data_IF_188360051469
#
_entry.id   IF_188360051469
#
_cell.length_a   1.000
_cell.length_b   1.000
_cell.length_c   1.000
_cell.angle_alpha   90.00
_cell.angle_beta   90.00
_cell.angle_gamma   90.00
#
_symmetry.space_group_name_H-M   'P 1'
#
loop_
_entity.id
_entity.type
_entity.pdbx_description
1 polymer ?
#
# COMPACT_ATOMS: atom_id res chain seq x y z
N UNK A 1 3.10 12.24 -1.63
CA UNK A 1 2.31 13.25 -0.65
C UNK A 1 2.17 12.30 0.45
N UNK A 2 2.77 13.12 1.58
CA UNK A 2 2.35 12.00 2.66
C UNK A 2 0.98 13.08 3.71
N UNK A 3 0.31 12.04 4.30
CA UNK A 3 -0.45 12.45 5.12
C UNK A 3 -0.27 12.14 6.61
N UNK A 4 -0.20 12.71 7.74
CA UNK A 4 0.07 12.84 9.25
C UNK A 4 -1.27 13.25 9.33
N UNK A 5 -1.76 11.96 10.52
CA UNK A 5 -2.99 12.32 10.73
C UNK A 5 -2.79 12.69 12.31
N UNK A 6 -3.07 13.57 12.91
CA UNK A 6 -3.31 14.00 14.36
C UNK A 6 -4.28 13.66 15.15
N UNK A 7 -4.77 12.69 15.67
CA UNK A 7 -5.69 12.55 16.91
C UNK A 7 -5.77 13.47 18.10
N UNK A 8 -6.86 14.54 18.42
CA UNK A 8 -7.75 14.78 19.46
C UNK A 8 -8.91 14.53 19.59
N UNK A 9 -8.52 13.55 20.62
CA UNK A 9 -9.78 13.53 22.08
C UNK A 9 -10.24 14.58 22.67
N UNK A 10 -11.49 14.05 22.54
CA UNK A 10 -12.51 15.62 23.27
C UNK A 10 -13.38 14.43 24.48
N UNK A 11 -13.06 14.79 25.43
CA UNK A 11 -13.96 14.24 26.83
C UNK A 11 -15.61 15.13 27.05
N UNK A 12 -16.60 14.51 26.83
CA UNK A 12 -17.63 14.67 27.47
C UNK A 12 -17.54 14.63 28.93
N UNK A 13 -18.75 16.25 29.23
CA UNK A 13 -19.48 16.49 30.46
C UNK A 13 -20.61 16.61 30.56
N UNK A 14 -21.75 16.10 30.96
CA UNK A 14 -23.02 16.35 30.69
C UNK A 14 -23.29 17.21 32.03
N UNK A 15 -24.26 18.16 31.90
CA UNK A 15 -25.13 18.77 33.05
C UNK A 15 -26.98 19.25 32.46
N UNK A 16 -27.28 18.43 32.90
CA UNK A 16 -29.35 18.95 32.65
C UNK A 16 -29.39 20.25 33.55
N UNK A 17 -30.34 20.68 32.18
CA UNK A 17 -30.84 22.26 33.50
C UNK A 17 -32.25 22.13 32.01
N UNK A 18 -33.47 21.88 32.85
CA UNK A 18 -34.47 22.55 32.06
C UNK A 18 -34.97 24.23 32.12
N UNK A 19 -35.69 24.26 31.11
CA UNK A 19 -36.72 25.55 31.70
C UNK A 19 -38.17 25.32 30.53
N UNK A 20 -38.77 25.94 31.62
CA UNK A 20 -40.42 25.84 31.20
C UNK A 20 -40.63 27.40 30.33
N UNK A 21 -40.50 27.23 29.00
CA UNK A 21 -41.44 28.10 28.06
C UNK A 21 -42.23 28.15 27.20
N UNK A 22 -43.20 29.54 27.55
CA UNK A 22 -44.18 29.73 26.64
C UNK A 22 -44.47 29.41 25.21
N UNK A 23 -45.66 29.17 24.37
CA UNK A 23 -45.60 29.20 22.98
C UNK A 23 -45.75 30.63 22.46
N UNK A 24 -45.20 30.42 21.16
CA UNK A 24 -45.40 31.30 20.00
C UNK A 24 -44.13 30.96 19.17
N UNK A 25 -44.03 30.67 18.10
CA UNK A 25 -42.76 30.72 17.08
C UNK A 25 -43.42 30.44 15.48
N UNK A 26 -43.36 31.80 15.11
CA UNK A 26 -43.48 31.64 13.51
C UNK A 26 -43.33 30.88 12.70
N UNK A 27 -43.92 30.13 11.75
CA UNK A 27 -43.49 29.05 10.53
C UNK A 27 -42.43 29.55 9.88
N UNK A 28 -40.80 28.97 10.60
CA UNK A 28 -39.92 29.34 10.01
C UNK A 28 -39.71 28.42 8.41
N UNK A 29 -39.88 29.35 7.15
CA UNK A 29 -39.42 28.56 6.49
C UNK A 29 -38.45 28.08 6.36
N UNK A 30 -38.02 26.81 6.27
CA UNK A 30 -37.06 26.12 6.39
C UNK A 30 -36.68 25.73 5.19
N UNK A 31 -35.10 27.09 5.24
CA UNK A 31 -34.28 27.05 4.04
C UNK A 31 -34.03 26.00 3.18
N UNK A 32 -34.54 25.71 2.38
CA UNK A 32 -34.55 24.91 1.22
C UNK A 32 -32.67 23.92 1.00
N UNK A 33 -32.04 23.24 1.75
CA UNK A 33 -30.77 22.86 2.23
C UNK A 33 -30.06 23.00 0.56
N UNK A 34 -29.27 23.18 0.20
CA UNK A 34 -28.24 23.80 -0.70
C UNK A 34 -27.78 22.29 -1.37
N UNK A 35 -28.89 21.89 -2.15
CA UNK A 35 -27.86 20.81 -3.19
C UNK A 35 -26.73 20.58 -3.77
N UNK A 36 -25.69 20.09 -3.06
CA UNK A 36 -24.26 20.32 -3.22
C UNK A 36 -24.10 19.91 -5.06
N UNK A 37 -24.02 20.61 -5.82
CA UNK A 37 -23.87 20.31 -7.45
C UNK A 37 -22.89 19.49 -7.50
N UNK A 38 -22.79 18.30 -7.50
CA UNK A 38 -21.63 17.31 -8.43
C UNK A 38 -20.75 18.11 -9.00
N UNK A 39 -19.43 17.82 -9.06
CA UNK A 39 -19.01 18.58 -9.89
C UNK A 39 -19.26 17.62 -11.39
N UNK A 40 -19.04 18.24 -12.40
CA UNK A 40 -18.65 17.66 -13.44
C UNK A 40 -17.68 16.58 -13.88
N UNK A 41 -17.81 15.77 -14.72
CA UNK A 41 -15.88 15.31 -14.75
C UNK A 41 -15.13 16.21 -16.20
N UNK A 42 -14.18 16.29 -15.35
CA UNK A 42 -13.09 16.54 -16.13
C UNK A 42 -13.16 16.26 -17.69
N UNK A 43 -13.22 17.33 -18.46
CA UNK A 43 -12.95 17.00 -20.49
C UNK A 43 -11.56 17.14 -20.61
N UNK A 44 -11.09 16.25 -21.47
CA UNK A 44 -9.73 15.87 -22.01
C UNK A 44 -10.13 16.21 -23.28
N UNK A 45 -9.09 17.79 -23.83
CA UNK A 45 -8.43 18.13 -24.87
C UNK A 45 -8.59 17.28 -26.11
N UNK A 46 -9.29 17.52 -27.21
CA UNK A 46 -8.99 16.53 -28.22
C UNK A 46 -8.06 17.06 -29.29
N UNK A 47 -7.14 16.95 -29.21
CA UNK A 47 -5.96 16.75 -30.18
C UNK A 47 -5.57 16.01 -30.97
N UNK A 48 -6.04 15.92 -32.22
CA UNK A 48 -5.91 15.22 -33.35
C UNK A 48 -4.35 14.83 -33.61
N UNK A 49 -4.47 13.57 -33.66
CA UNK A 49 -2.62 12.60 -33.76
C UNK A 49 -3.06 11.54 -34.80
N UNK A 50 -2.61 11.07 -35.83
CA UNK A 50 -2.54 10.57 -36.98
C UNK A 50 -1.78 9.18 -36.68
N UNK A 51 -2.33 8.09 -36.69
CA UNK A 51 -1.69 7.07 -36.37
C UNK A 51 -1.77 5.90 -37.94
N UNK A 52 -0.61 5.87 -38.85
CA UNK A 52 -0.47 4.80 -39.88
C UNK A 52 -0.21 3.43 -39.70
N UNK A 53 -1.02 2.31 -39.78
CA UNK A 53 -0.38 1.16 -39.87
C UNK A 53 -1.00 -0.25 -40.67
N UNK A 54 0.03 -0.52 -41.37
CA UNK A 54 -0.33 -1.53 -43.00
C UNK A 54 -1.51 -0.63 -43.71
N UNK A 55 -0.93 0.59 -43.93
CA UNK A 55 -1.64 1.69 -44.81
C UNK A 55 -2.89 1.82 -44.38
N UNK A 56 -3.75 1.84 -42.97
CA UNK A 56 -4.66 2.65 -42.39
C UNK A 56 -4.33 3.37 -41.68
N UNK A 57 -4.95 4.51 -41.20
CA UNK A 57 -4.93 5.70 -40.87
C UNK A 57 -5.98 6.10 -39.63
N UNK A 58 -5.63 6.05 -38.49
CA UNK A 58 -6.21 5.72 -37.16
C UNK A 58 -5.99 7.20 -36.60
N UNK A 59 -7.20 8.07 -36.40
CA UNK A 59 -6.87 9.35 -35.65
C UNK A 59 -6.93 9.05 -34.11
N UNK A 60 -6.35 9.18 -32.86
CA UNK A 60 -6.20 8.89 -31.84
C UNK A 60 -6.12 10.33 -31.17
N UNK A 61 -6.86 11.14 -30.95
CA UNK A 61 -7.40 12.47 -29.97
C UNK A 61 -6.86 12.66 -28.64
N UNK A 62 -6.34 11.54 -27.67
CA UNK A 62 -5.85 11.90 -27.00
C UNK A 62 -4.47 10.91 -26.92
N UNK A 63 -3.91 10.75 -27.94
CA UNK A 63 -2.48 10.28 -27.98
C UNK A 63 -1.47 11.29 -26.94
N UNK A 64 -2.14 12.59 -27.07
CA UNK A 64 -1.19 13.22 -25.77
C UNK A 64 -1.18 13.17 -24.71
N UNK A 65 -1.83 12.30 -24.13
CA UNK A 65 -2.16 11.93 -22.54
C UNK A 65 -0.67 10.92 -22.26
N UNK A 66 0.03 10.12 -23.35
CA UNK A 66 0.94 10.05 -23.11
C UNK A 66 2.24 10.56 -23.30
N UNK A 67 3.08 10.31 -21.82
CA UNK A 67 4.51 11.17 -21.93
C UNK A 67 5.42 9.95 -21.39
N UNK A 68 6.09 9.51 -22.29
CA UNK A 68 7.01 8.51 -21.68
C UNK A 68 7.97 8.78 -20.33
N UNK A 69 7.77 10.25 -20.23
CA UNK A 69 8.57 10.96 -19.18
C UNK A 69 8.48 11.37 -18.03
N UNK A 70 6.68 11.19 -18.55
CA UNK A 70 5.55 11.44 -17.10
C UNK A 70 5.80 12.82 -16.30
N UNK A 71 6.12 14.07 -16.93
CA UNK A 71 6.68 15.10 -16.54
C UNK A 71 6.05 16.35 -16.98
N UNK A 72 4.94 15.88 -18.15
CA UNK A 72 4.30 16.82 -18.91
C UNK A 72 3.60 17.16 -17.73
N UNK A 73 3.31 18.74 -17.72
CA UNK A 73 2.46 19.54 -16.80
C UNK A 73 0.98 19.42 -17.06
N UNK A 74 0.64 19.42 -18.47
CA UNK A 74 -0.45 19.08 -18.97
C UNK A 74 -1.23 17.85 -18.58
N UNK A 75 -0.54 17.31 -18.86
CA UNK A 75 -1.14 15.57 -18.33
C UNK A 75 -1.27 15.46 -16.88
N UNK A 76 -0.50 15.86 -16.30
CA UNK A 76 -0.32 15.81 -14.74
C UNK A 76 -1.66 16.44 -14.29
N UNK A 77 -1.71 17.90 -14.94
CA UNK A 77 -2.74 18.77 -14.30
C UNK A 77 -4.16 17.96 -14.66
N UNK A 78 -4.48 17.17 -15.60
CA UNK A 78 -5.80 16.18 -16.07
C UNK A 78 -5.96 15.19 -15.03
N UNK A 79 -4.56 14.60 -14.66
CA UNK A 79 -4.60 13.47 -14.03
C UNK A 79 -5.00 14.03 -12.32
N UNK A 80 -4.97 15.30 -12.00
CA UNK A 80 -4.99 15.86 -10.73
C UNK A 80 -6.62 16.30 -11.11
N UNK A 81 -6.72 16.57 -12.16
CA UNK A 81 -8.43 17.34 -12.44
C UNK A 81 -9.47 15.70 -11.70
N UNK A 82 -8.97 14.53 -12.32
CA UNK A 82 -9.57 13.43 -12.42
C UNK A 82 -9.96 12.45 -11.25
N UNK A 83 -8.30 12.82 -10.09
CA UNK A 83 -8.73 12.40 -9.09
C UNK A 83 -9.57 13.29 -7.77
N UNK A 84 -9.41 14.61 -8.46
CA UNK A 84 -10.39 15.65 -7.62
C UNK A 84 -11.61 15.33 -7.84
N UNK A 85 -12.25 14.97 -9.56
CA UNK A 85 -13.56 14.41 -9.17
C UNK A 85 -13.91 13.32 -8.67
N UNK A 86 -13.19 12.27 -8.86
CA UNK A 86 -13.02 11.24 -8.39
C UNK A 86 -13.21 10.86 -6.42
N UNK A 87 -12.61 12.02 -6.16
CA UNK A 87 -12.29 12.27 -4.50
C UNK A 87 -14.14 12.90 -4.40
N UNK A 88 -14.45 13.80 -5.02
CA UNK A 88 -15.92 14.38 -4.77
C UNK A 88 -16.79 13.37 -5.18
N UNK A 89 -16.60 12.12 -6.22
CA UNK A 89 -18.07 11.55 -6.25
C UNK A 89 -17.59 10.53 -5.18
N UNK A 90 -17.24 10.07 -4.69
CA UNK A 90 -16.58 8.83 -3.71
C UNK A 90 -16.87 9.51 -2.01
N UNK A 91 -16.68 11.21 -1.82
CA UNK A 91 -16.45 11.67 -1.25
C UNK A 91 -17.58 10.98 0.52
N UNK A 92 -18.82 10.48 -0.44
CA UNK A 92 -19.94 9.84 0.54
C UNK A 92 -20.00 8.55 0.73
N UNK A 93 -18.69 8.04 0.50
CA UNK A 93 -18.55 6.81 0.80
C UNK A 93 -17.28 6.44 1.73
N UNK A 94 -16.63 7.12 2.42
CA UNK A 94 -16.09 7.74 3.33
C UNK A 94 -16.07 6.46 4.27
N UNK A 95 -17.17 6.43 5.16
CA UNK A 95 -17.30 5.52 6.44
C UNK A 95 -17.51 3.91 5.90
N UNK A 96 -17.72 3.89 4.66
CA UNK A 96 -18.01 2.29 4.14
C UNK A 96 -16.15 2.22 3.78
N UNK A 97 -15.28 3.02 3.15
CA UNK A 97 -14.12 2.78 3.09
C UNK A 97 -13.38 2.27 4.04
N UNK A 98 -13.43 3.08 5.39
CA UNK A 98 -12.87 3.03 6.36
C UNK A 98 -13.04 1.59 7.58
N UNK A 99 -14.49 1.35 7.27
CA UNK A 99 -14.93 0.62 7.42
C UNK A 99 -14.36 -1.01 7.09
N UNK A 100 -14.43 -0.89 6.09
CA UNK A 100 -13.62 -2.19 4.45
C UNK A 100 -12.31 -2.39 5.26
N UNK A 101 -11.50 -1.37 5.17
CA UNK A 101 -9.90 -0.84 5.80
C UNK A 101 -10.05 -1.86 6.75
N UNK A 102 -10.73 -1.06 7.83
CA UNK A 102 -10.55 -1.91 9.84
C UNK A 102 -10.62 -3.01 9.44
N UNK A 103 -11.67 -3.70 8.60
CA UNK A 103 -12.13 -5.13 8.28
C UNK A 103 -10.66 -5.93 7.59
N UNK A 104 -10.54 -5.94 6.62
CA UNK A 104 -8.99 -5.84 5.96
C UNK A 104 -8.20 -6.49 6.94
N UNK A 105 -7.83 -4.77 7.51
CA UNK A 105 -6.80 -4.63 8.63
C UNK A 105 -6.40 -5.69 9.93
N UNK A 106 -7.43 -5.50 10.38
CA UNK A 106 -7.99 -6.29 11.56
C UNK A 106 -8.25 -8.41 11.24
N UNK A 107 -8.20 -8.83 9.73
CA UNK A 107 -8.16 -9.91 9.29
C UNK A 107 -6.71 -10.60 8.60
N UNK A 108 -5.59 -9.60 9.23
CA UNK A 108 -4.19 -9.53 8.60
C UNK A 108 -3.19 -9.74 10.13
N UNK A 109 -2.77 -10.66 10.00
CA UNK A 109 -1.83 -11.18 11.30
C UNK A 109 -0.62 -10.35 10.92
N UNK A 110 -0.28 -9.36 11.44
CA UNK A 110 0.79 -8.36 11.40
C UNK A 110 2.05 -9.11 11.45
N UNK A 111 2.39 -9.66 12.94
CA UNK A 111 3.56 -10.41 12.95
C UNK A 111 3.54 -11.78 12.59
N UNK A 112 3.86 -12.36 11.70
CA UNK A 112 4.42 -13.63 11.26
C UNK A 112 4.94 -14.17 10.33
N UNK A 113 4.92 -15.50 10.23
CA UNK A 113 6.22 -16.24 9.64
C UNK A 113 6.21 -16.73 8.43
N UNK A 114 6.34 -16.80 7.74
CA UNK A 114 6.32 -17.62 5.91
C UNK A 114 6.90 -19.41 6.83
N UNK A 115 6.38 -20.35 5.97
CA UNK A 115 6.09 -21.70 5.77
C UNK A 115 7.93 -21.74 5.93
N UNK A 116 9.03 -22.27 6.82
CA UNK A 116 10.26 -22.52 6.55
C UNK A 116 10.78 -23.40 5.37
N UNK A 117 11.57 -23.33 5.02
CA UNK A 117 12.04 -23.94 3.45
C UNK A 117 13.44 -24.79 4.37
N UNK A 118 13.58 -25.55 4.05
CA UNK A 118 14.69 -26.54 4.48
C UNK A 118 15.71 -26.08 3.64
N UNK A 119 16.89 -25.98 3.61
CA UNK A 119 17.95 -25.80 2.05
C UNK A 119 19.31 -26.26 2.90
N UNK A 120 19.87 -27.15 2.58
CA UNK A 120 20.97 -27.64 3.17
C UNK A 120 21.50 -26.96 4.72
N UNK A 121 22.27 -26.36 5.34
CA UNK A 121 22.22 -26.28 6.91
C UNK A 121 21.45 -25.36 7.40
N UNK A 122 20.68 -24.58 7.00
CA UNK A 122 19.83 -23.93 7.67
C UNK A 122 18.24 -24.18 7.42
N UNK A 123 17.41 -23.64 7.93
CA UNK A 123 15.85 -23.50 7.45
C UNK A 123 15.63 -21.58 7.10
N UNK A 124 15.15 -21.45 5.85
CA UNK A 124 15.15 -19.93 5.40
C UNK A 124 13.65 -19.92 5.33
N UNK A 125 13.23 -18.51 5.78
CA UNK A 125 11.99 -18.11 5.81
C UNK A 125 12.02 -16.34 5.64
N UNK A 126 11.00 -16.15 5.45
CA UNK A 126 10.28 -14.47 6.06
C UNK A 126 9.78 -14.47 6.87
N UNK A 127 9.79 -13.26 7.69
CA UNK A 127 9.01 -12.68 8.71
C UNK A 127 8.75 -11.15 8.41
N UNK A 128 7.34 -10.90 8.60
CA UNK A 128 6.64 -9.30 8.87
C UNK A 128 7.05 -9.15 10.54
N UNK A 129 7.32 -7.91 10.51
CA UNK A 129 6.75 -7.70 11.66
C UNK A 129 5.28 -6.42 12.30
N UNK A 130 4.85 -6.47 13.65
CA UNK A 130 3.87 -5.85 13.77
C UNK A 130 4.43 -4.35 13.42
N UNK A 131 3.62 -3.73 12.62
CA UNK A 131 4.32 -1.85 12.28
C UNK A 131 5.09 -1.81 11.82
N UNK A 132 5.26 -2.65 11.22
CA UNK A 132 6.49 -2.95 10.08
C UNK A 132 5.76 -3.13 8.56
N UNK A 133 5.96 -2.07 7.52
CA UNK A 133 5.68 -2.41 5.95
C UNK A 133 6.41 -3.70 5.43
N UNK A 134 7.40 -3.88 5.44
CA UNK A 134 8.28 -4.69 5.02
C UNK A 134 8.92 -5.85 5.63
N UNK A 135 9.27 -6.83 4.64
CA UNK A 135 9.43 -8.55 5.60
C UNK A 135 10.95 -8.34 5.29
N UNK A 136 11.33 -9.40 6.47
CA UNK A 136 12.97 -9.37 6.61
C UNK A 136 12.86 -11.22 6.31
N UNK A 137 14.36 -11.09 5.52
CA UNK A 137 14.32 -12.55 4.97
C UNK A 137 15.60 -13.16 6.06
N UNK A 138 15.29 -14.32 6.80
CA UNK A 138 16.25 -14.91 7.78
C UNK A 138 16.49 -16.46 7.59
N UNK A 139 17.41 -16.70 8.70
CA UNK A 139 17.62 -17.94 8.56
C UNK A 139 17.52 -18.45 9.70
N UNK A 140 17.66 -19.89 10.09
CA UNK A 140 18.36 -20.57 11.66
C UNK A 140 18.95 -22.15 11.01
N UNK A 141 20.29 -22.12 11.92
CA UNK A 141 20.89 -23.25 11.51
C UNK A 141 19.99 -24.60 11.74
N UNK A 142 20.10 -25.31 11.32
CA UNK A 142 19.53 -26.90 11.83
C UNK A 142 20.11 -27.64 12.65
N UNK A 143 19.76 -27.73 13.78
CA UNK A 143 20.57 -28.43 15.17
C UNK A 143 21.29 -29.69 15.03
N UNK A 144 20.91 -30.36 14.05
CA UNK A 144 21.70 -31.67 13.66
C UNK A 144 21.39 -31.83 11.84
N UNK A 145 23.11 -31.42 11.16
CA UNK A 145 22.94 -30.97 10.60
C UNK A 145 23.29 -32.59 9.26
N UNK A 146 23.68 -33.76 9.88
CA UNK A 146 24.23 -34.58 8.98
C UNK A 146 22.89 -35.74 9.33
N UNK A 147 21.53 -35.01 10.04
CA UNK A 147 20.20 -36.11 9.21
C UNK A 147 19.43 -35.54 8.38
N UNK A 148 19.13 -36.73 7.52
CA UNK A 148 18.24 -36.81 6.33
C UNK A 148 17.28 -35.57 6.51
N UNK A 149 17.38 -35.07 4.70
CA UNK A 149 15.70 -34.60 4.88
C UNK A 149 14.37 -35.40 4.95
N UNK A 150 13.77 -34.85 5.78
CA UNK A 150 12.31 -35.41 5.89
C UNK A 150 10.78 -34.29 5.80
N UNK A 151 10.07 -35.01 4.89
CA UNK A 151 8.83 -34.42 5.23
C UNK A 151 8.53 -33.73 6.59
N UNK A 152 8.62 -34.78 7.52
CA UNK A 152 8.61 -33.96 8.94
C UNK A 152 9.44 -33.14 9.38
N UNK A 153 10.15 -32.44 8.58
CA UNK A 153 11.63 -31.82 9.41
C UNK A 153 10.73 -30.24 9.78
N UNK A 154 10.87 -29.90 10.79
CA UNK A 154 10.29 -29.02 11.67
C UNK A 154 11.00 -27.80 12.25
N UNK A 155 11.27 -26.48 11.67
CA UNK A 155 12.17 -25.25 12.43
C UNK A 155 11.95 -25.54 13.28
N UNK A 156 13.00 -25.77 14.62
CA UNK A 156 12.67 -25.69 16.11
C UNK A 156 12.57 -24.06 16.32
N UNK A 157 11.36 -24.07 17.56
CA UNK A 157 11.08 -22.78 17.95
C UNK A 157 11.05 -22.43 19.70
N UNK A 158 11.22 -21.62 19.90
CA UNK A 158 11.02 -21.06 21.61
C UNK A 158 12.56 -20.79 21.65
N UNK A 159 12.56 -20.56 22.94
CA UNK A 159 14.46 -19.85 24.11
C UNK A 159 15.26 -20.89 23.60
N UNK A 160 14.79 -22.21 23.34
CA UNK A 160 16.33 -23.34 22.88
C UNK A 160 16.37 -23.42 21.94
N UNK A 161 15.69 -23.06 20.95
CA UNK A 161 15.96 -23.06 19.48
C UNK A 161 17.53 -22.40 18.90
N UNK A 162 17.94 -22.97 17.97
CA UNK A 162 19.49 -22.25 17.82
C UNK A 162 18.95 -20.63 17.17
N UNK A 163 19.85 -19.67 17.35
CA UNK A 163 19.55 -18.36 17.38
C UNK A 163 19.48 -17.72 15.68
N UNK A 164 18.45 -16.94 14.78
CA UNK A 164 18.11 -16.84 13.98
C UNK A 164 19.26 -15.85 13.62
N UNK A 165 19.42 -15.74 12.19
CA UNK A 165 20.47 -14.64 11.24
C UNK A 165 19.33 -13.84 10.49
N UNK A 166 18.97 -12.92 10.66
CA UNK A 166 18.45 -11.90 9.70
C UNK A 166 19.46 -11.58 8.72
N UNK A 167 19.54 -12.01 7.16
CA UNK A 167 19.61 -11.95 6.22
C UNK A 167 19.87 -10.05 5.20
N UNK A 168 18.59 -10.09 5.42
CA UNK A 168 17.99 -8.57 5.06
C UNK A 168 16.95 -8.92 5.07
N UNK A 169 16.58 -6.86 5.86
CA UNK A 169 16.23 -6.20 6.42
C UNK A 169 15.27 -5.09 5.07
N UNK A 170 14.16 -5.61 4.86
CA UNK A 170 13.74 -4.72 3.78
C UNK A 170 13.07 -2.96 4.14
N UNK A 171 12.69 -3.03 5.47
CA UNK A 171 12.83 -2.02 6.34
C UNK A 171 13.31 -1.15 6.64
N UNK A 172 14.55 -1.75 6.66
CA UNK A 172 16.34 -0.88 7.08
C UNK A 172 16.53 -0.22 5.62
N UNK A 173 16.22 -1.14 4.41
CA UNK A 173 16.54 -0.57 2.95
C UNK A 173 15.40 0.35 2.34
N UNK A 174 14.34 0.52 3.14
CA UNK A 174 13.04 0.67 2.50
C UNK A 174 13.21 2.42 3.01
N UNK A 175 13.92 3.16 4.44
CA UNK A 175 13.67 4.36 4.92
C UNK A 175 13.66 5.43 3.92
N UNK A 176 14.98 5.29 2.79
CA UNK A 176 15.15 6.76 2.02
C UNK A 176 14.72 6.75 0.96
N UNK A 177 13.42 5.71 0.98
CA UNK A 177 12.72 5.58 -1.02
C UNK A 177 11.26 5.65 -0.60
N UNK A 178 10.76 6.40 -1.37
CA UNK A 178 8.98 6.40 -1.28
C UNK A 178 8.19 5.52 -2.00
N UNK A 179 9.15 4.30 -2.78
CA UNK A 179 8.94 2.60 -3.05
C UNK A 179 10.22 1.97 -2.69
N UNK A 180 9.66 0.69 -2.59
CA UNK A 180 10.93 -0.28 -1.93
C UNK A 180 10.22 -1.51 -2.33
N UNK A 181 10.34 -2.09 -3.08
CA UNK A 181 10.77 -3.99 -3.70
C UNK A 181 11.52 -4.74 -3.87
N UNK A 182 12.25 -5.65 -3.28
CA UNK A 182 12.82 -7.14 -3.61
C UNK A 182 12.19 -7.61 -4.50
N UNK A 183 12.48 -7.80 -6.05
CA UNK A 183 11.92 -8.62 -7.06
C UNK A 183 12.52 -9.98 -6.89
N UNK A 184 13.99 -9.92 -6.67
CA UNK A 184 14.19 -11.89 -6.38
C UNK A 184 15.14 -11.09 -4.96
N UNK A 185 15.55 -12.42 -4.72
CA UNK A 185 16.03 -13.05 -3.10
C UNK A 185 16.49 -14.23 -3.60
N UNK A 186 17.93 -14.52 -4.02
CA UNK A 186 18.23 -15.95 -4.00
C UNK A 186 19.94 -16.03 -3.11
N UNK A 187 19.86 -17.51 -2.72
CA UNK A 187 21.19 -17.63 -1.64
C UNK A 187 21.72 -18.95 -2.14
N UNK A 188 22.58 -18.26 -2.64
CA UNK A 188 24.13 -19.11 -3.34
C UNK A 188 23.84 -20.77 -2.73
N UNK A 189 24.65 -21.47 -3.10
CA UNK A 189 24.89 -23.37 -2.97
C UNK A 189 25.54 -23.47 -1.75
N UNK A 190 26.27 -22.26 -1.63
CA UNK A 190 27.53 -22.50 -0.08
C UNK A 190 26.64 -22.14 0.61
N UNK A 191 25.71 -21.13 0.69
CA UNK A 191 25.22 -20.13 1.55
C UNK A 191 25.71 -19.43 2.24
N UNK A 192 26.70 -18.86 1.64
CA UNK A 192 27.87 -17.82 1.94
C UNK A 192 27.32 -16.14 1.56
N UNK A 193 26.69 -16.48 0.68
CA UNK A 193 26.27 -15.08 -0.47
C UNK A 193 25.16 -15.05 -0.88
N UNK A 194 24.00 -13.72 -0.36
CA UNK A 194 22.95 -14.15 -1.19
C UNK A 194 23.51 -12.26 -2.11
N UNK A 195 22.19 -12.91 -3.45
CA UNK A 195 22.26 -12.37 -3.95
C UNK A 195 20.21 -11.38 -4.19
N UNK A 196 20.44 -10.12 -4.11
CA UNK A 196 18.94 -9.30 -4.39
C UNK A 196 18.93 -8.68 -5.28
N UNK A 197 17.73 -8.35 -5.66
CA UNK A 197 17.36 -7.43 -7.28
C UNK A 197 16.30 -6.27 -6.24
N UNK A 198 16.47 -5.18 -6.04
CA UNK A 198 15.85 -4.23 -5.89
C UNK A 198 15.37 -2.91 -6.69
N UNK A 199 14.23 -2.94 -6.79
CA UNK A 199 13.48 -2.20 -7.24
C UNK A 199 12.69 -0.26 -6.14
N UNK A 200 13.27 0.35 -6.22
CA UNK A 200 13.11 2.04 -5.59
C UNK A 200 12.54 2.80 -6.45
N UNK A 201 11.32 2.59 -7.73
CA UNK A 201 10.93 3.79 -8.63
C UNK A 201 9.50 3.00 -8.87
N UNK A 202 9.10 2.12 -8.69
CA UNK A 202 8.16 0.89 -9.07
C UNK A 202 7.79 0.72 -10.85
N UNK A 203 8.98 0.56 -11.26
CA UNK A 203 8.90 0.79 -12.60
C UNK A 203 9.49 -0.72 -12.96
N UNK A 204 9.66 -1.54 -12.25
CA UNK A 204 10.38 -3.02 -12.18
C UNK A 204 11.44 -2.96 -12.92
N UNK A 205 12.35 -2.03 -13.01
CA UNK A 205 13.61 -2.07 -13.50
C UNK A 205 14.56 -2.06 -12.11
N UNK A 206 15.34 -3.13 -12.22
CA UNK A 206 15.89 -3.90 -11.02
C UNK A 206 17.52 -3.44 -11.10
N UNK A 207 18.01 -3.01 -9.86
CA UNK A 207 19.14 -3.29 -9.61
C UNK A 207 19.79 -4.39 -8.76
N UNK A 208 20.62 -5.34 -8.97
CA UNK A 208 21.41 -6.54 -8.48
C UNK A 208 22.48 -6.22 -7.46
N UNK A 209 22.42 -6.86 -6.41
CA UNK A 209 23.64 -6.86 -5.45
C UNK A 209 24.01 -8.65 -4.62
#
# INVERSE_FOLDING_TARGET
LHLRLLLFSTSHRILAAHPKISASRRLSTATMGSRSQLPSPPLAEKVKHEMELFGDVRVDNYYWLRDDSRKNPKVISYLQQENAYTEAMMSGTKKFEDEIYAEIRGRIKEDDISAPLRKGPYYYYSRTLEGKEYVQYCRRPIPNRDAPSSVHDTMPTGPDAPPEHVILDENVKAQEHGFYRIGAFKVSPNHKMVAYAEDTKGDEIYTVY
#
